data_IF_459398208406
#
_entry.id   IF_459398208406
#
_cell.length_a   1.000
_cell.length_b   1.000
_cell.length_c   1.000
_cell.angle_alpha   90.00
_cell.angle_beta   90.00
_cell.angle_gamma   90.00
#
_symmetry.space_group_name_H-M   'P 1'
#
loop_
_entity.id
_entity.type
_entity.pdbx_description
1 polymer ?
#
# COMPACT_ATOMS: atom_id res chain seq x y z
N UNK A 1 -26.40 66.55 4.70
CA UNK A 1 -26.91 65.46 5.51
C UNK A 1 -27.98 64.52 5.51
N UNK A 2 -28.25 64.40 4.36
CA UNK A 2 -29.37 63.73 4.06
C UNK A 2 -29.77 62.51 3.01
N UNK A 3 -28.08 62.55 2.76
CA UNK A 3 -28.01 61.21 1.72
C UNK A 3 -26.89 60.46 2.14
N UNK A 4 -26.13 60.43 3.46
CA UNK A 4 -25.60 59.61 4.21
C UNK A 4 -26.53 58.84 4.85
N UNK A 5 -27.27 59.27 5.58
CA UNK A 5 -28.50 58.55 6.56
C UNK A 5 -29.28 57.24 5.39
N UNK A 6 -29.38 58.01 3.84
CA UNK A 6 -30.26 56.92 3.20
C UNK A 6 -29.25 55.57 3.10
N UNK A 7 -27.59 56.15 2.47
CA UNK A 7 -26.92 54.60 2.55
C UNK A 7 -26.45 53.69 3.65
N UNK A 8 -26.70 54.22 4.71
CA UNK A 8 -26.86 53.53 6.35
C UNK A 8 -27.58 53.09 6.28
N UNK A 9 -29.05 53.45 6.18
CA UNK A 9 -30.20 52.82 6.09
C UNK A 9 -30.39 51.71 5.13
N UNK A 10 -29.72 51.67 3.97
CA UNK A 10 -29.60 50.62 3.00
C UNK A 10 -28.78 49.73 2.95
N UNK A 11 -27.30 49.90 4.07
CA UNK A 11 -26.75 48.88 4.58
C UNK A 11 -27.41 47.94 5.71
N UNK A 12 -28.08 48.84 6.55
CA UNK A 12 -28.95 48.04 7.70
C UNK A 12 -29.67 47.42 7.20
N UNK A 13 -30.63 47.31 5.99
CA UNK A 13 -31.55 46.39 5.76
C UNK A 13 -31.45 45.18 4.71
N UNK A 14 -29.57 45.25 4.34
CA UNK A 14 -29.38 44.27 3.65
C UNK A 14 -28.85 43.09 4.61
N UNK A 15 -28.52 43.74 6.33
CA UNK A 15 -27.94 42.82 7.34
C UNK A 15 -28.94 41.62 8.33
N UNK A 16 -30.59 42.32 7.50
CA UNK A 16 -31.86 41.97 8.56
C UNK A 16 -32.15 40.97 7.88
N UNK A 17 -31.96 40.18 6.77
CA UNK A 17 -32.46 38.80 5.96
C UNK A 17 -31.93 38.28 5.18
N UNK A 18 -30.40 37.92 5.94
CA UNK A 18 -29.94 36.35 6.11
C UNK A 18 -30.20 35.91 7.15
N UNK A 19 -31.97 34.88 6.53
CA UNK A 19 -32.12 33.82 7.82
C UNK A 19 -31.46 32.90 7.18
N UNK A 20 -29.91 32.77 7.69
CA UNK A 20 -29.22 31.05 8.60
C UNK A 20 -30.64 30.48 8.58
N UNK A 21 -31.11 29.04 7.75
CA UNK A 21 -31.50 28.23 8.09
C UNK A 21 -30.96 27.48 9.26
N UNK A 22 -31.35 27.86 10.23
CA UNK A 22 -30.42 27.22 11.38
C UNK A 22 -31.33 26.16 11.19
N UNK A 23 -30.53 24.96 10.63
CA UNK A 23 -30.54 23.93 10.81
C UNK A 23 -30.85 23.33 12.61
N UNK A 24 -32.04 23.17 12.71
CA UNK A 24 -31.77 22.27 13.96
C UNK A 24 -31.41 21.05 14.56
N UNK A 25 -30.73 21.01 14.06
CA UNK A 25 -29.72 20.46 14.43
C UNK A 25 -29.52 19.94 15.69
N UNK A 26 -30.83 19.91 16.53
CA UNK A 26 -30.52 19.99 18.18
C UNK A 26 -29.17 19.89 18.69
N UNK A 27 -28.78 20.76 19.42
CA UNK A 27 -27.30 20.10 20.23
C UNK A 27 -27.98 19.56 21.58
N UNK A 28 -26.73 18.55 21.21
CA UNK A 28 -27.18 17.28 22.06
C UNK A 28 -27.75 17.59 23.79
N UNK A 29 -28.60 17.08 24.76
CA UNK A 29 -28.95 18.30 25.74
C UNK A 29 -27.69 18.10 26.62
N UNK A 30 -27.34 19.44 27.57
CA UNK A 30 -26.39 19.31 28.37
C UNK A 30 -26.05 18.55 28.83
N UNK A 31 -26.73 17.77 29.66
CA UNK A 31 -26.36 16.29 30.20
C UNK A 31 -25.85 15.04 29.84
N UNK A 32 -25.84 14.93 28.88
CA UNK A 32 -25.36 13.66 27.96
C UNK A 32 -24.29 13.25 26.69
N UNK A 33 -22.94 13.01 27.70
CA UNK A 33 -21.50 12.83 26.92
C UNK A 33 -22.52 12.33 25.30
N UNK A 34 -21.16 12.59 24.43
CA UNK A 34 -21.78 12.18 23.21
C UNK A 34 -21.45 10.66 23.05
N UNK A 35 -22.31 9.97 22.40
CA UNK A 35 -21.98 8.56 22.31
C UNK A 35 -20.78 8.21 21.65
N UNK A 36 -19.86 7.27 22.44
CA UNK A 36 -18.42 6.89 22.09
C UNK A 36 -18.70 5.96 21.11
N UNK A 37 -17.46 5.49 19.90
CA UNK A 37 -18.13 4.46 18.86
C UNK A 37 -18.04 3.43 19.48
N UNK A 38 -16.92 2.92 20.23
CA UNK A 38 -16.94 1.65 20.84
C UNK A 38 -18.09 1.18 21.68
N UNK A 39 -18.75 1.85 22.40
CA UNK A 39 -20.09 2.02 23.51
C UNK A 39 -20.86 0.94 23.23
N UNK A 40 -21.14 1.17 21.98
CA UNK A 40 -22.80 0.80 21.11
C UNK A 40 -22.61 -0.75 20.98
N UNK A 41 -21.82 -0.80 20.36
CA UNK A 41 -20.73 -2.25 20.22
C UNK A 41 -20.66 -3.30 21.37
N UNK A 42 -20.06 -2.66 22.65
CA UNK A 42 -20.46 -3.13 23.86
C UNK A 42 -21.99 -3.80 24.10
N UNK A 43 -22.74 -3.15 23.98
CA UNK A 43 -23.97 -3.39 24.16
C UNK A 43 -24.72 -4.23 23.53
N UNK A 44 -24.21 -4.76 22.14
CA UNK A 44 -24.75 -5.46 21.46
C UNK A 44 -24.16 -6.88 21.42
N UNK A 45 -22.88 -7.19 21.95
CA UNK A 45 -22.22 -8.74 22.32
C UNK A 45 -22.54 -9.68 21.45
N UNK A 46 -21.98 -9.19 20.43
CA UNK A 46 -21.98 -9.60 18.71
C UNK A 46 -21.14 -10.87 19.08
N UNK A 47 -21.08 -11.92 18.11
CA UNK A 47 -20.42 -13.32 18.17
C UNK A 47 -19.19 -12.91 17.53
N UNK A 48 -17.50 -13.49 17.55
CA UNK A 48 -16.74 -13.25 16.53
C UNK A 48 -17.78 -13.63 15.08
N UNK A 49 -16.79 -12.37 14.16
CA UNK A 49 -17.35 -12.78 12.87
C UNK A 49 -16.42 -13.93 12.12
N UNK A 50 -17.48 -14.28 10.95
CA UNK A 50 -16.90 -15.57 10.79
C UNK A 50 -16.23 -15.27 8.89
N UNK A 51 -14.71 -15.25 9.10
CA UNK A 51 -14.47 -15.73 7.25
C UNK A 51 -15.95 -16.23 6.62
N UNK A 52 -15.83 -16.38 5.27
CA UNK A 52 -16.52 -16.30 4.13
C UNK A 52 -17.93 -16.49 4.10
N UNK A 53 -18.85 -16.41 5.75
CA UNK A 53 -20.27 -16.22 6.10
C UNK A 53 -20.51 -14.64 6.56
N UNK A 54 -19.64 -13.98 7.04
CA UNK A 54 -19.94 -12.50 7.36
C UNK A 54 -18.75 -11.85 6.21
N UNK A 55 -18.03 -12.04 5.33
CA UNK A 55 -17.28 -11.38 4.90
C UNK A 55 -16.43 -12.11 3.70
N UNK A 56 -15.88 -11.54 2.60
CA UNK A 56 -14.72 -11.74 1.67
C UNK A 56 -13.52 -11.86 2.76
N UNK A 57 -12.77 -13.36 2.61
CA UNK A 57 -11.61 -12.50 3.28
C UNK A 57 -10.45 -12.04 2.48
N UNK A 58 -9.51 -11.35 2.94
CA UNK A 58 -8.44 -10.57 2.26
C UNK A 58 -7.32 -11.49 1.26
N UNK A 59 -6.99 -11.13 0.27
CA UNK A 59 -5.72 -11.71 0.43
C UNK A 59 -4.16 -10.77 0.57
N UNK A 60 -3.44 -11.01 0.89
CA UNK A 60 -2.38 -10.37 1.27
C UNK A 60 -0.80 -10.95 0.39
N UNK A 61 -0.84 -11.00 -0.55
CA UNK A 61 0.15 -11.31 -1.75
C UNK A 61 1.33 -11.21 -0.95
N UNK A 62 2.71 -12.33 -0.84
CA UNK A 62 3.97 -12.12 -0.25
C UNK A 62 3.54 -11.89 1.23
N UNK A 63 2.53 -11.60 2.09
CA UNK A 63 2.39 -11.97 2.88
C UNK A 63 1.21 -12.88 4.11
N UNK A 64 0.41 -12.75 5.20
CA UNK A 64 -0.29 -13.72 5.60
C UNK A 64 -1.26 -13.17 6.82
N UNK A 65 -1.96 -14.06 7.19
CA UNK A 65 -3.08 -13.17 8.10
C UNK A 65 -2.78 -13.61 9.16
N UNK A 66 -2.92 -13.07 10.46
CA UNK A 66 -2.48 -13.42 11.95
C UNK A 66 -3.18 -14.27 12.68
N UNK A 67 -2.39 -15.22 13.00
CA UNK A 67 -3.75 -16.41 13.78
C UNK A 67 -3.95 -15.96 14.62
N UNK A 68 -5.42 -15.72 15.17
CA UNK A 68 -6.36 -16.19 16.32
C UNK A 68 -6.89 -17.02 16.68
N UNK A 69 -7.25 -17.05 18.14
CA UNK A 69 -8.25 -17.67 18.62
C UNK A 69 -9.36 -17.46 19.59
N UNK A 70 -10.46 -18.01 19.28
CA UNK A 70 -11.65 -17.25 20.09
C UNK A 70 -11.59 -17.75 21.53
N UNK A 71 -11.65 -17.22 22.90
CA UNK A 71 -11.40 -17.39 24.29
C UNK A 71 -13.00 -16.35 24.37
N UNK A 72 -13.46 -17.14 25.26
CA UNK A 72 -14.80 -16.05 25.74
C UNK A 72 -15.51 -15.13 25.32
N UNK A 73 -15.43 -15.17 23.79
CA UNK A 73 -16.04 -14.60 22.70
C UNK A 73 -15.22 -13.47 21.98
N UNK A 74 -13.97 -13.18 22.49
CA UNK A 74 -12.63 -12.22 22.01
C UNK A 74 -11.94 -13.53 21.23
N UNK A 75 -11.42 -12.54 19.71
CA UNK A 75 -11.08 -13.04 18.71
C UNK A 75 -8.99 -12.83 19.67
N UNK A 76 -8.47 -13.84 19.71
CA UNK A 76 -6.99 -13.58 20.63
C UNK A 76 -5.73 -13.82 19.85
N UNK A 77 -5.42 -12.24 19.54
CA UNK A 77 -4.05 -11.95 18.99
C UNK A 77 -2.54 -12.41 19.49
N UNK A 78 -1.81 -12.85 18.85
CA UNK A 78 -0.29 -12.28 19.59
C UNK A 78 0.82 -12.28 18.73
N UNK A 79 1.50 -10.63 18.79
CA UNK A 79 1.97 -10.40 18.09
C UNK A 79 3.65 -10.27 19.10
N UNK A 80 4.27 -10.03 17.72
CA UNK A 80 5.80 -10.87 18.59
C UNK A 80 6.75 -9.75 17.62
N UNK A 81 7.11 -8.91 18.07
CA UNK A 81 7.65 -7.89 17.93
C UNK A 81 9.27 -8.59 17.90
N UNK A 82 10.17 -8.44 16.62
CA UNK A 82 11.33 -9.15 16.86
C UNK A 82 12.36 -8.92 15.90
N UNK A 83 13.91 -9.14 15.67
CA UNK A 83 14.27 -8.73 14.72
C UNK A 83 14.57 -9.96 13.31
N UNK A 84 14.60 -9.84 12.60
CA UNK A 84 14.29 -10.85 11.15
C UNK A 84 15.37 -10.74 10.27
N UNK A 85 15.74 -11.93 10.06
CA UNK A 85 15.87 -11.67 8.39
C UNK A 85 14.90 -11.68 7.71
N UNK A 86 14.79 -10.98 6.37
CA UNK A 86 13.88 -10.70 5.39
C UNK A 86 14.48 -10.87 3.97
N UNK A 87 14.01 -11.21 3.01
CA UNK A 87 14.11 -11.25 1.90
C UNK A 87 13.61 -10.46 1.18
N UNK A 88 13.70 -9.18 0.61
CA UNK A 88 13.11 -8.48 -0.30
C UNK A 88 12.92 -9.40 -1.63
N UNK A 89 14.05 -9.78 -2.73
CA UNK A 89 13.97 -10.32 -3.61
C UNK A 89 14.90 -11.58 -3.55
N UNK A 90 14.98 -11.90 -4.46
CA UNK A 90 16.13 -12.81 -4.79
C UNK A 90 17.67 -11.90 -4.61
N UNK A 91 18.61 -12.41 -4.32
CA UNK A 91 20.28 -11.59 -4.01
C UNK A 91 19.54 -10.32 -3.32
N UNK A 92 18.81 -9.69 -2.19
CA UNK A 92 18.65 -8.59 -1.45
C UNK A 92 17.86 -9.39 -0.04
N UNK A 93 18.78 -9.66 0.95
CA UNK A 93 18.09 -10.10 2.42
C UNK A 93 18.90 -8.59 3.12
N UNK A 94 18.10 -8.54 4.09
CA UNK A 94 17.79 -7.47 5.21
C UNK A 94 17.79 -7.93 6.54
N UNK A 95 18.47 -7.26 7.28
CA UNK A 95 18.08 -7.63 8.96
C UNK A 95 17.43 -6.34 9.38
N UNK A 96 16.72 -6.81 9.71
CA UNK A 96 15.22 -5.99 10.20
C UNK A 96 14.32 -6.27 10.80
N UNK A 97 13.44 -5.29 11.87
CA UNK A 97 12.45 -5.62 12.66
C UNK A 97 11.10 -6.22 12.17
N UNK A 98 10.21 -7.07 12.65
CA UNK A 98 9.17 -7.20 12.25
C UNK A 98 8.61 -7.86 13.48
N UNK A 99 6.72 -7.85 13.06
CA UNK A 99 5.62 -8.91 13.97
C UNK A 99 5.76 -10.16 13.48
N UNK A 100 5.88 -11.43 14.09
CA UNK A 100 5.54 -12.82 14.12
C UNK A 100 6.81 -13.52 13.47
N UNK A 101 8.11 -12.40 12.91
CA UNK A 101 8.99 -13.18 11.56
C UNK A 101 8.49 -12.38 10.09
N UNK A 102 7.77 -11.93 10.12
CA UNK A 102 7.60 -10.77 9.23
C UNK A 102 7.39 -9.52 8.82
N UNK A 103 8.15 -9.13 8.14
CA UNK A 103 7.55 -7.00 7.49
C UNK A 103 7.33 -6.94 6.18
N UNK A 104 6.30 -6.51 6.23
CA UNK A 104 4.88 -5.85 7.13
C UNK A 104 5.01 -7.19 7.96
N UNK A 105 3.94 -6.78 9.29
CA UNK A 105 3.51 -7.68 9.81
C UNK A 105 2.68 -8.42 9.23
N UNK A 106 1.97 -9.13 9.85
CA UNK A 106 0.58 -10.40 9.84
C UNK A 106 -0.42 -9.11 9.53
N UNK A 107 -1.34 -9.69 8.58
CA UNK A 107 -2.80 -8.65 8.05
C UNK A 107 -3.50 -9.05 9.40
N UNK A 108 -4.18 -7.83 10.48
CA UNK A 108 -5.02 -8.34 11.39
C UNK A 108 -6.55 -8.00 10.71
N UNK A 109 -7.63 -9.33 11.12
CA UNK A 109 -8.66 -9.29 10.13
C UNK A 109 -9.60 -9.72 11.24
N UNK A 110 -10.61 -8.93 11.20
CA UNK A 110 -11.67 -8.63 11.96
C UNK A 110 -12.77 -8.56 11.15
N UNK A 111 -14.24 -8.63 11.83
CA UNK A 111 -15.35 -7.73 11.22
C UNK A 111 -15.42 -6.80 12.72
N UNK A 112 -16.47 -6.07 11.73
CA UNK A 112 -16.90 -4.89 13.15
C UNK A 112 -17.97 -5.66 13.85
N UNK A 113 -17.31 -4.78 15.18
CA UNK A 113 -18.04 -5.05 16.38
C UNK A 113 -17.22 -6.34 16.87
N UNK A 114 -16.58 -7.00 16.38
CA UNK A 114 -15.50 -7.85 17.36
C UNK A 114 -14.65 -7.55 18.32
N UNK A 115 -14.78 -8.12 19.20
CA UNK A 115 -14.15 -7.92 20.73
C UNK A 115 -12.58 -8.96 20.64
N UNK A 116 -11.03 -7.47 20.52
CA UNK A 116 -10.27 -8.43 20.69
C UNK A 116 -9.35 -8.45 21.64
N UNK A 117 -8.49 -9.18 21.95
CA UNK A 117 -7.48 -9.17 23.24
C UNK A 117 -5.94 -9.61 21.98
N UNK A 118 -5.43 -8.47 21.93
CA UNK A 118 -3.93 -8.63 20.80
C UNK A 118 -3.08 -8.59 22.35
N UNK A 119 -2.10 -9.79 22.19
CA UNK A 119 -0.84 -9.60 23.19
C UNK A 119 0.50 -9.13 22.75
N UNK A 120 0.78 -8.53 22.27
CA UNK A 120 1.89 -7.86 22.05
C UNK A 120 3.73 -7.87 22.96
N UNK A 121 4.69 -9.06 22.62
CA UNK A 121 5.23 -9.44 23.39
C UNK A 121 6.97 -8.71 22.40
N UNK A 122 7.36 -8.17 22.79
CA UNK A 122 8.49 -6.93 23.05
C UNK A 122 9.86 -8.12 22.80
N UNK A 123 10.50 -8.63 21.86
CA UNK A 123 11.77 -9.44 21.59
C UNK A 123 12.56 -8.26 20.77
N UNK A 124 12.61 -6.98 20.89
CA UNK A 124 13.59 -5.99 20.18
C UNK A 124 14.71 -5.87 21.62
N UNK A 125 15.75 -5.23 20.76
CA UNK A 125 16.90 -4.84 22.38
C UNK A 125 16.49 -3.82 22.79
N UNK A 126 15.26 -2.72 22.34
CA UNK A 126 15.01 -1.43 22.75
C UNK A 126 13.33 -1.75 23.01
N UNK A 127 13.10 -0.81 24.09
CA UNK A 127 11.29 -0.80 24.71
C UNK A 127 10.78 -0.57 22.76
N UNK A 128 9.36 -0.85 23.24
CA UNK A 128 8.39 -0.69 22.34
C UNK A 128 7.28 -0.25 22.90
N UNK A 129 6.19 0.04 21.98
CA UNK A 129 4.98 0.12 21.97
C UNK A 129 4.01 -0.84 20.69
N UNK A 130 2.64 0.17 20.46
CA UNK A 130 2.23 -0.82 19.46
C UNK A 130 0.57 0.50 18.84
N UNK A 131 0.83 1.20 18.22
CA UNK A 131 -0.04 2.18 17.82
C UNK A 131 -1.04 1.27 17.00
N UNK A 132 -2.51 1.96 17.28
CA UNK A 132 -3.66 1.56 16.31
C UNK A 132 -4.25 2.21 15.53
N UNK A 133 -3.78 2.39 14.29
CA UNK A 133 -3.45 4.00 13.49
C UNK A 133 -4.90 3.94 13.29
N UNK A 134 -5.79 4.55 13.27
CA UNK A 134 -7.42 5.14 12.42
C UNK A 134 -7.91 4.26 13.33
N UNK A 135 -7.89 3.40 14.73
CA UNK A 135 -9.09 2.73 15.17
C UNK A 135 -9.68 3.36 16.29
N UNK A 136 -10.58 3.88 16.00
CA UNK A 136 -11.54 4.41 17.18
C UNK A 136 -11.26 3.61 18.74
N UNK A 137 -10.66 3.81 19.18
CA UNK A 137 -10.74 2.69 20.73
C UNK A 137 -10.71 3.82 21.85
N UNK A 138 -10.78 3.02 23.09
CA UNK A 138 -9.85 4.06 24.45
C UNK A 138 -8.89 4.54 24.33
N UNK A 139 -8.36 5.46 24.71
CA UNK A 139 -7.12 5.94 24.92
C UNK A 139 -6.20 5.36 25.60
N UNK A 140 -6.69 4.45 26.49
CA UNK A 140 -6.35 3.57 27.59
C UNK A 140 -4.91 2.81 26.49
N UNK A 141 -5.56 2.40 25.56
CA UNK A 141 -5.30 0.90 24.95
C UNK A 141 -4.69 1.41 23.35
N UNK A 142 -4.41 3.22 23.38
CA UNK A 142 -3.66 4.16 22.23
C UNK A 142 -2.22 3.60 21.56
N UNK A 143 -1.68 3.20 22.54
CA UNK A 143 -0.48 2.97 21.93
C UNK A 143 0.99 3.36 22.24
N UNK A 144 0.51 5.09 22.47
CA UNK A 144 1.41 5.77 22.75
C UNK A 144 2.45 5.87 24.06
N UNK A 145 3.57 5.94 24.04
CA UNK A 145 4.77 5.59 25.03
C UNK A 145 4.60 7.11 25.29
N UNK A 146 4.42 7.08 26.80
CA UNK A 146 4.96 8.32 28.29
C UNK A 146 3.37 8.96 27.87
N UNK A 147 2.32 8.95 27.19
CA UNK A 147 1.14 9.67 26.80
C UNK A 147 -0.07 8.92 27.58
N UNK A 148 -0.37 7.31 26.68
CA UNK A 148 -1.42 6.52 27.00
C UNK A 148 -0.79 5.72 27.67
N UNK A 149 0.64 4.99 27.68
CA UNK A 149 0.51 4.38 28.32
C UNK A 149 2.14 3.96 28.68
N UNK A 150 2.43 3.16 29.35
CA UNK A 150 3.93 2.70 29.67
C UNK A 150 4.44 1.96 28.71
N UNK A 151 6.02 2.18 28.55
CA UNK A 151 6.46 1.56 27.10
C UNK A 151 6.25 -0.30 27.47
N UNK A 152 6.72 -0.86 26.90
CA UNK A 152 6.58 -2.58 26.43
C UNK A 152 8.56 -2.50 26.42
N UNK A 153 8.93 -2.85 27.88
CA UNK A 153 10.64 -3.32 28.33
C UNK A 153 11.23 -4.82 26.79
N UNK A 154 12.01 -4.83 26.73
CA UNK A 154 12.29 -6.07 25.99
C UNK A 154 12.10 -7.07 26.84
N UNK A 155 11.68 -8.59 26.41
CA UNK A 155 11.17 -9.54 27.33
C UNK A 155 9.64 -9.54 27.74
N UNK A 156 8.48 -8.25 27.90
CA UNK A 156 7.70 -8.23 28.31
C UNK A 156 6.97 -8.28 27.35
N UNK A 157 5.38 -8.46 27.83
CA UNK A 157 4.33 -8.92 27.50
C UNK A 157 3.36 -8.03 27.81
N UNK A 158 2.38 -6.90 26.89
CA UNK A 158 1.60 -6.43 26.93
C UNK A 158 0.29 -6.62 26.66
N UNK A 159 -0.96 -6.42 26.67
CA UNK A 159 -2.26 -6.65 26.38
C UNK A 159 -2.60 -5.53 26.03
N UNK A 160 -3.57 -5.23 24.94
CA UNK A 160 -4.24 -4.31 23.90
C UNK A 160 -5.79 -5.12 24.07
N UNK A 161 -6.92 -4.79 25.31
CA UNK A 161 -8.14 -5.26 24.38
C UNK A 161 -8.83 -3.98 24.18
N UNK A 162 -9.91 -4.33 23.18
CA UNK A 162 -10.96 -3.44 22.92
C UNK A 162 -11.57 -3.46 21.78
N UNK A 163 -12.71 -3.45 21.20
CA UNK A 163 -13.59 -3.74 20.15
C UNK A 163 -13.33 -2.47 19.22
N UNK A 164 -13.58 -3.53 17.59
CA UNK A 164 -13.51 -2.74 16.57
C UNK A 164 -15.00 -2.05 16.13
N UNK A 165 -15.43 -0.48 16.13
CA UNK A 165 -16.63 0.19 16.63
C UNK A 165 -17.13 -0.05 15.19
N UNK A 166 -16.06 0.05 13.92
CA UNK A 166 -16.27 0.53 12.70
C UNK A 166 -15.70 -0.35 11.88
N UNK A 167 -16.19 -1.04 10.32
CA UNK A 167 -15.88 -1.35 9.25
C UNK A 167 -14.57 -0.41 8.21
N UNK A 168 -13.36 -1.01 8.25
CA UNK A 168 -12.68 -0.04 7.63
C UNK A 168 -11.17 -0.75 7.20
N UNK A 169 -10.62 -0.06 6.94
CA UNK A 169 -8.88 -0.53 7.14
C UNK A 169 -8.20 0.70 7.22
N UNK A 170 -7.01 -0.14 8.63
CA UNK A 170 -6.33 0.93 9.35
C UNK A 170 -5.07 -0.05 9.04
N UNK A 171 -4.25 0.59 10.14
CA UNK A 171 -2.61 0.27 10.29
C UNK A 171 -2.27 -0.08 11.90
N UNK A 172 -1.32 -0.46 12.30
CA UNK A 172 -0.78 -0.74 13.59
C UNK A 172 0.73 -0.77 13.33
N UNK A 173 1.33 0.17 14.04
CA UNK A 173 2.95 0.51 13.94
C UNK A 173 3.27 1.19 15.55
N UNK A 174 4.63 0.93 15.91
CA UNK A 174 5.05 1.26 17.36
C UNK A 174 4.56 3.19 17.12
N UNK A 175 4.79 3.58 18.19
CA UNK A 175 4.35 4.67 18.86
C UNK A 175 5.93 5.35 20.00
N UNK A 176 7.12 4.54 19.77
CA UNK A 176 7.79 4.41 20.43
C UNK A 176 9.46 4.35 19.53
N UNK A 177 10.00 5.54 19.68
CA UNK A 177 11.02 5.55 18.31
C UNK A 177 10.89 5.30 16.91
N UNK A 178 9.68 6.40 16.62
CA UNK A 178 8.77 5.92 15.20
C UNK A 178 9.82 5.78 14.08
N UNK A 179 10.35 6.65 14.45
CA UNK A 179 11.31 7.04 13.11
C UNK A 179 12.23 5.79 12.68
N UNK A 180 12.83 5.29 13.65
CA UNK A 180 13.48 3.76 13.76
C UNK A 180 12.91 2.46 13.74
N UNK A 181 11.96 2.69 14.65
CA UNK A 181 10.90 1.28 14.12
C UNK A 181 9.93 0.65 13.49
N UNK A 182 9.85 2.12 13.02
CA UNK A 182 8.79 1.98 11.43
C UNK A 182 10.04 1.61 10.05
N UNK A 183 10.96 2.59 10.19
CA UNK A 183 11.67 2.53 9.35
C UNK A 183 12.51 1.11 9.31
N UNK A 184 12.79 0.75 10.05
CA UNK A 184 13.32 -0.99 10.54
C UNK A 184 12.09 -1.55 9.82
N UNK A 185 10.96 -1.59 9.51
CA UNK A 185 9.71 -2.66 9.60
C UNK A 185 9.19 -3.30 10.14
N UNK A 186 8.54 -2.19 11.40
CA UNK A 186 7.80 -2.67 12.28
C UNK A 186 6.09 -2.00 12.03
N UNK A 187 5.92 -2.60 11.22
CA UNK A 187 3.93 -1.79 10.27
C UNK A 187 3.67 -2.93 10.00
N UNK A 188 2.06 -2.90 9.86
CA UNK A 188 1.00 -3.65 9.49
C UNK A 188 0.20 -3.23 9.00
N UNK A 189 -1.16 -3.82 8.61
CA UNK A 189 -2.67 -3.02 8.27
C UNK A 189 -3.47 -4.50 9.18
N UNK A 190 -4.37 -3.57 9.08
CA UNK A 190 -5.56 -4.16 10.11
C UNK A 190 -6.89 -4.12 8.96
N UNK A 191 -7.69 -4.97 8.94
CA UNK A 191 -8.81 -4.45 7.73
C UNK A 191 -10.04 -5.17 8.80
N UNK A 192 -10.94 -4.25 8.97
CA UNK A 192 -12.27 -4.31 9.81
C UNK A 192 -13.21 -4.67 8.89
N UNK A 193 -13.84 -5.82 8.69
CA UNK A 193 -14.80 -6.05 7.60
C UNK A 193 -16.00 -5.68 7.77
N UNK A 194 -16.96 -5.17 7.15
CA UNK A 194 -18.72 -4.94 7.44
C UNK A 194 -19.12 -6.39 7.80
N UNK A 195 -20.14 -6.20 8.57
CA UNK A 195 -20.21 -7.87 8.27
C UNK A 195 -21.83 -7.85 7.57
N UNK A 196 -21.57 -8.75 6.29
CA UNK A 196 -22.47 -8.69 5.20
C UNK A 196 -22.36 -9.95 5.01
N UNK A 197 -23.64 -11.05 5.82
CA UNK A 197 -24.00 -12.19 4.79
C UNK A 197 -23.67 -12.58 3.30
N UNK A 198 -24.91 -11.64 2.77
CA UNK A 198 -24.88 -11.53 1.55
C UNK A 198 -23.92 -11.88 0.80
N UNK A 199 -23.51 -12.38 0.02
CA UNK A 199 -22.15 -12.77 -0.96
C UNK A 199 -22.15 -11.91 -2.19
N UNK A 200 -23.41 -11.47 -2.86
CA UNK A 200 -23.74 -10.44 -3.81
C UNK A 200 -23.41 -9.29 -3.74
N UNK A 201 -23.11 -8.28 -2.15
CA UNK A 201 -23.03 -7.56 -1.95
C UNK A 201 -21.46 -7.39 -1.37
N UNK A 202 -20.29 -8.19 -1.39
CA UNK A 202 -19.18 -8.29 -1.02
C UNK A 202 -18.26 -8.27 -2.54
N UNK A 203 -16.95 -7.94 -2.29
CA UNK A 203 -16.06 -8.44 -3.57
C UNK A 203 -15.96 -9.44 -3.78
N UNK A 204 -15.70 -9.87 -4.56
CA UNK A 204 -15.47 -11.14 -5.17
C UNK A 204 -13.74 -12.01 -4.71
N UNK A 205 -12.88 -10.60 -5.14
CA UNK A 205 -11.76 -10.42 -4.81
C UNK A 205 -11.43 -9.65 -3.52
N UNK A 206 -10.27 -9.58 -2.68
CA UNK A 206 -10.40 -8.45 -1.68
C UNK A 206 -8.62 -8.62 -1.55
N UNK A 207 -8.02 -7.73 -1.81
CA UNK A 207 -6.30 -7.39 -1.93
C UNK A 207 -5.84 -6.69 -0.90
N UNK A 208 -4.93 -6.89 0.14
CA UNK A 208 -4.35 -6.02 0.82
C UNK A 208 -2.72 -5.84 0.18
N UNK A 209 -2.45 -4.29 0.21
CA UNK A 209 -1.31 -3.92 -0.32
C UNK A 209 -0.74 -2.50 0.42
N UNK A 210 0.51 -3.56 1.38
CA UNK A 210 0.92 -2.56 1.93
C UNK A 210 2.65 -2.00 1.40
N UNK A 211 2.37 -0.38 1.44
CA UNK A 211 3.19 0.30 0.49
C UNK A 211 4.57 0.70 1.86
N UNK A 212 6.21 0.45 1.23
CA UNK A 212 6.63 0.81 2.47
C UNK A 212 8.00 0.84 1.53
N UNK A 213 8.70 1.71 2.20
CA UNK A 213 10.39 2.13 1.83
C UNK A 213 11.93 2.15 2.36
N UNK A 214 12.35 1.79 2.18
CA UNK A 214 13.74 1.51 2.52
C UNK A 214 15.26 2.61 1.85
N UNK A 215 16.17 2.40 2.95
CA UNK A 215 17.56 3.09 2.56
C UNK A 215 18.14 2.09 2.70
N UNK A 216 18.96 1.13 1.41
CA UNK A 216 19.62 -0.20 1.89
C UNK A 216 21.00 0.15 0.78
N UNK A 217 21.95 0.31 1.60
CA UNK A 217 23.38 0.81 1.00
C UNK A 217 23.80 -0.61 -0.41
N UNK A 218 24.00 -0.44 -1.06
CA UNK A 218 25.01 -1.69 -2.00
C UNK A 218 25.73 -2.12 -1.47
N UNK A 219 25.77 -3.61 -1.56
CA UNK A 219 26.53 -4.30 -0.48
C UNK A 219 26.16 -4.66 0.87
N UNK A 220 25.14 -4.05 1.15
CA UNK A 220 24.81 -4.20 2.73
C UNK A 220 23.52 -4.80 3.39
N UNK A 221 23.22 -4.80 4.24
CA UNK A 221 21.96 -5.75 4.37
C UNK A 221 21.01 -4.95 5.86
N UNK A 222 21.67 -3.92 6.22
CA UNK A 222 20.73 -3.19 7.23
C UNK A 222 20.65 -1.88 6.31
N UNK A 223 19.10 -1.87 6.95
CA UNK A 223 18.34 -0.61 6.66
C UNK A 223 19.02 0.72 7.41
N UNK A 224 19.01 1.97 6.78
CA UNK A 224 18.92 3.13 7.44
C UNK A 224 18.01 3.93 7.52
N UNK A 225 17.41 3.34 9.08
CA UNK A 225 16.21 4.80 9.00
C UNK A 225 16.24 6.10 9.19
N UNK A 226 17.66 6.63 9.45
CA UNK A 226 17.99 7.86 9.44
C UNK A 226 17.89 8.39 7.89
N UNK A 227 18.15 7.60 6.82
CA UNK A 227 18.42 8.59 5.52
C UNK A 227 17.01 8.93 5.12
N UNK A 228 17.07 10.04 4.38
CA UNK A 228 15.82 10.52 3.61
C UNK A 228 15.97 10.51 2.01
N UNK A 229 16.71 9.65 1.64
CA UNK A 229 16.55 8.94 0.62
C UNK A 229 16.32 7.60 0.18
N UNK A 230 14.81 7.13 -0.30
CA UNK A 230 14.79 5.87 -0.05
C UNK A 230 15.03 5.52 -1.54
N UNK A 231 16.11 3.69 -1.66
CA UNK A 231 16.31 3.51 -2.46
C UNK A 231 15.88 2.18 -2.73
N UNK A 232 15.10 1.40 -2.05
CA UNK A 232 14.26 0.37 -2.32
C UNK A 232 12.40 0.65 -1.78
N UNK A 233 11.93 0.41 -2.86
CA UNK A 233 10.14 0.73 -2.60
C UNK A 233 9.44 -0.49 -2.51
N UNK A 234 8.89 -0.77 -1.62
CA UNK A 234 8.13 -2.67 -1.46
C UNK A 234 7.09 -2.15 -1.59
N UNK A 235 5.93 -3.29 -2.29
CA UNK A 235 5.08 -4.04 -1.89
C UNK A 235 4.68 -5.16 -1.11
N UNK A 236 4.48 -4.97 -0.04
CA UNK A 236 4.14 -6.38 0.99
C UNK A 236 5.33 -6.70 1.61
N UNK A 237 6.37 -5.87 1.45
CA UNK A 237 7.71 -5.92 1.90
C UNK A 237 8.44 -6.41 0.28
N UNK A 238 8.48 -6.52 -0.75
CA UNK A 238 9.11 -7.47 -2.02
C UNK A 238 8.74 -5.94 -3.20
N UNK A 239 9.98 -6.21 -3.81
CA UNK A 239 10.28 -5.43 -5.22
C UNK A 239 9.93 -6.00 -6.30
N UNK A 240 9.40 -5.51 -7.22
CA UNK A 240 9.14 -6.59 -8.46
C UNK A 240 10.71 -7.19 -9.35
N UNK A 241 10.86 -8.34 -9.55
CA UNK A 241 9.69 -9.48 -10.20
C UNK A 241 9.44 -10.49 -8.93
N UNK A 242 9.61 -9.99 -7.90
CA UNK A 242 9.38 -11.14 -6.34
C UNK A 242 8.13 -10.77 -5.82
N UNK A 243 7.38 -9.78 -6.39
CA UNK A 243 6.29 -9.88 -5.28
C UNK A 243 5.06 -10.91 -6.49
N UNK A 244 4.25 -11.05 -5.50
CA UNK A 244 3.06 -12.40 -5.86
C UNK A 244 2.23 -11.75 -6.42
N UNK A 245 1.66 -12.10 -7.73
CA UNK A 245 0.72 -11.59 -8.44
C UNK A 245 -0.56 -11.43 -7.84
N UNK A 246 -2.03 -10.44 -8.11
CA UNK A 246 -3.20 -10.71 -7.49
C UNK A 246 -3.09 -11.44 -8.62
N UNK A 247 -4.60 -12.22 -8.86
CA UNK A 247 -5.22 -13.33 -9.34
C UNK A 247 -7.11 -12.89 -9.54
N UNK A 248 -7.18 -12.52 -10.12
CA UNK A 248 -8.95 -12.50 -10.58
C UNK A 248 -9.58 -13.08 -11.54
N UNK A 249 -10.53 -13.68 -11.58
CA UNK A 249 -11.75 -14.04 -12.36
C UNK A 249 -12.19 -12.81 -13.32
N UNK A 250 -12.04 -13.30 -14.66
CA UNK A 250 -12.87 -12.59 -15.68
C UNK A 250 -14.39 -12.88 -14.51
N UNK A 251 -14.73 -11.18 -14.61
CA UNK A 251 -16.55 -10.86 -14.33
C UNK A 251 -16.08 -10.42 -12.28
N UNK A 252 -15.23 -11.07 -12.20
CA UNK A 252 -15.01 -10.51 -10.39
C UNK A 252 -15.11 -9.05 -10.37
N UNK A 253 -16.25 -8.73 -8.84
CA UNK A 253 -15.92 -7.34 -8.72
C UNK A 253 -14.33 -7.46 -7.64
N UNK A 254 -13.29 -6.48 -7.81
CA UNK A 254 -12.01 -6.58 -7.36
C UNK A 254 -11.97 -5.36 -6.27
N UNK A 255 -11.62 -5.80 -5.00
CA UNK A 255 -10.99 -4.52 -3.97
C UNK A 255 -9.20 -4.77 -3.94
N UNK A 256 -8.70 -3.36 -3.89
CA UNK A 256 -7.41 -3.46 -3.59
C UNK A 256 -7.54 -2.66 -2.49
N UNK A 257 -6.73 -2.60 -1.50
CA UNK A 257 -6.56 -1.91 -0.35
C UNK A 257 -5.33 -1.72 -0.26
N UNK A 258 -4.88 -0.52 -0.75
CA UNK A 258 -3.57 0.60 -0.41
C UNK A 258 -3.74 0.99 0.86
N UNK A 259 -2.69 0.76 2.06
CA UNK A 259 -1.99 1.10 2.80
C UNK A 259 -0.87 1.85 2.55
N UNK A 260 -0.50 3.22 2.75
CA UNK A 260 0.94 3.54 3.13
C UNK A 260 1.72 3.68 4.42
N UNK A 261 2.27 2.88 4.65
CA UNK A 261 3.41 2.53 5.92
C UNK A 261 4.71 3.19 5.71
N UNK A 262 5.38 4.00 4.40
CA UNK A 262 6.24 4.52 4.19
C UNK A 262 6.42 5.50 5.22
N UNK A 263 7.86 5.75 5.56
CA UNK A 263 8.17 6.88 6.22
C UNK A 263 8.34 8.30 5.22
N UNK A 264 7.69 8.87 4.56
CA UNK A 264 8.14 9.75 3.72
C UNK A 264 7.22 10.13 2.30
N UNK A 265 7.35 9.03 1.78
CA UNK A 265 7.34 9.21 0.33
C UNK A 265 5.41 8.55 0.36
N UNK A 266 4.86 9.63 -0.64
CA UNK A 266 3.62 9.66 -0.96
C UNK A 266 3.13 8.65 -2.44
N UNK A 267 2.77 7.96 -2.80
CA UNK A 267 2.91 6.63 -3.55
C UNK A 267 1.28 6.92 -4.50
N UNK A 268 1.44 7.43 -5.74
CA UNK A 268 0.74 7.52 -6.71
C UNK A 268 0.66 5.83 -7.68
N UNK A 269 -0.23 5.17 -7.53
CA UNK A 269 -0.50 3.87 -7.59
C UNK A 269 -1.00 3.83 -9.10
N UNK A 270 -0.70 3.41 -9.91
CA UNK A 270 -1.51 3.38 -10.98
C UNK A 270 -1.73 2.28 -11.72
N UNK A 271 -2.69 1.98 -11.77
CA UNK A 271 -3.17 0.50 -12.23
C UNK A 271 -3.70 0.39 -14.07
N UNK A 272 -3.03 -0.18 -14.91
CA UNK A 272 -3.42 -0.47 -16.04
C UNK A 272 -4.43 -1.75 -16.45
N UNK A 273 -5.04 -1.29 -17.53
CA UNK A 273 -6.32 -1.88 -18.44
C UNK A 273 -7.31 -1.64 -17.78
N UNK A 274 -7.54 -0.72 -16.80
CA UNK A 274 -9.05 -0.29 -15.81
C UNK A 274 -8.53 0.71 -15.59
N UNK A 275 -10.10 1.32 -15.43
CA UNK A 275 -10.50 2.00 -14.38
C UNK A 275 -11.08 1.89 -13.14
N UNK A 276 -10.93 2.46 -12.23
CA UNK A 276 -11.84 2.29 -10.80
C UNK A 276 -12.18 3.45 -9.97
N UNK A 277 -12.78 2.93 -9.06
CA UNK A 277 -14.17 4.00 -7.85
C UNK A 277 -12.66 4.02 -6.97
N UNK A 278 -12.55 4.81 -6.04
CA UNK A 278 -12.17 4.87 -4.60
C UNK A 278 -13.35 5.16 -3.94
N UNK A 279 -13.29 3.89 -3.05
CA UNK A 279 -14.86 3.45 -2.37
C UNK A 279 -14.22 3.60 -0.75
N UNK A 280 -12.83 4.20 -0.38
CA UNK A 280 -13.06 3.97 1.28
C UNK A 280 -11.46 4.87 1.62
N UNK A 281 -11.21 5.40 2.49
CA UNK A 281 -10.56 5.65 3.20
C UNK A 281 -10.28 4.87 4.75
N UNK A 282 -9.24 5.61 5.23
CA UNK A 282 -8.74 5.54 6.15
C UNK A 282 -9.85 6.37 7.53
N UNK A 283 -10.49 6.74 6.90
CA UNK A 283 -11.87 7.88 7.59
C UNK A 283 -13.27 6.51 7.23
N UNK A 284 -13.22 5.67 6.50
CA UNK A 284 -14.56 5.08 6.51
C UNK A 284 -14.88 5.00 4.96
N UNK A 285 -15.71 4.66 4.81
CA UNK A 285 -16.45 4.30 3.51
C UNK A 285 -16.96 5.67 2.68
N UNK A 286 -17.16 5.55 1.24
CA UNK A 286 -18.03 6.79 0.17
C UNK A 286 -19.44 6.12 0.51
N UNK A 287 -20.07 7.40 1.16
CA UNK A 287 -21.71 6.59 1.53
C UNK A 287 -22.67 6.77 0.24
N UNK A 288 -22.05 6.66 -0.99
CA UNK A 288 -23.05 6.45 -2.27
C UNK A 288 -21.57 6.65 -3.37
N UNK A 289 -21.52 5.39 -3.91
CA UNK A 289 -20.32 4.95 -4.80
C UNK A 289 -20.92 5.53 -6.33
N UNK A 290 -22.45 6.05 -6.58
CA UNK A 290 -22.59 6.33 -7.64
C UNK A 290 -22.18 7.76 -8.60
N UNK A 291 -21.70 8.42 -7.09
CA UNK A 291 -21.45 10.14 -7.18
C UNK A 291 -19.49 9.76 -7.67
N UNK A 292 -18.99 8.57 -7.55
CA UNK A 292 -17.62 9.08 -7.27
C UNK A 292 -17.23 8.73 -8.85
N UNK A 293 -15.96 9.42 -9.06
CA UNK A 293 -15.64 9.31 -10.78
C UNK A 293 -14.78 8.24 -10.60
N UNK A 294 -14.64 7.77 -11.99
CA UNK A 294 -13.99 6.89 -12.28
C UNK A 294 -12.19 7.17 -12.46
N UNK A 295 -11.32 6.81 -11.71
CA UNK A 295 -9.72 7.13 -11.78
C UNK A 295 -8.94 5.91 -12.51
N UNK A 296 -7.97 6.68 -12.85
CA UNK A 296 -7.03 5.26 -12.77
C UNK A 296 -5.73 5.06 -12.12
N UNK A 297 -5.53 6.47 -11.70
CA UNK A 297 -4.29 6.80 -10.50
C UNK A 297 -5.04 6.78 -9.32
N UNK A 298 -4.68 6.07 -8.13
CA UNK A 298 -4.90 6.57 -7.24
C UNK A 298 -3.76 7.37 -6.31
N UNK A 299 -3.44 8.34 -5.25
CA UNK A 299 -2.48 8.72 -4.64
C UNK A 299 -2.91 8.10 -3.00
N UNK A 300 -1.67 7.40 -2.58
CA UNK A 300 -2.01 7.10 -1.40
C UNK A 300 -1.07 7.94 -0.99
N UNK A 301 -1.12 8.86 0.29
CA UNK A 301 -0.61 9.61 1.54
C UNK A 301 0.07 9.16 2.16
N UNK A 302 1.14 9.07 2.90
CA UNK A 302 1.98 8.80 3.46
C UNK A 302 1.02 8.76 5.14
N UNK A 303 1.12 7.44 5.67
CA UNK A 303 -0.09 7.25 6.69
C UNK A 303 -1.26 7.44 6.82
N UNK A 304 -1.89 7.16 5.30
CA UNK A 304 -3.39 7.33 4.64
C UNK A 304 -3.44 5.66 3.97
N UNK A 305 -4.85 5.34 4.06
CA UNK A 305 -5.10 4.43 3.26
C UNK A 305 -5.76 4.75 2.08
N UNK A 306 -6.59 3.69 1.22
CA UNK A 306 -7.43 3.73 -0.09
C UNK A 306 -7.68 2.41 -0.80
N UNK A 307 -9.32 2.44 -0.78
CA UNK A 307 -9.43 1.53 -0.94
C UNK A 307 -10.43 1.55 -2.93
N UNK A 308 -9.99 0.86 -3.55
CA UNK A 308 -10.23 0.99 -4.89
C UNK A 308 -11.44 -0.55 -5.45
N UNK A 309 -11.52 0.17 -5.93
CA UNK A 309 -13.22 -1.21 -6.67
C UNK A 309 -13.24 -1.09 -8.21
N UNK A 310 -13.06 -2.02 -8.95
CA UNK A 310 -13.29 -2.25 -10.19
C UNK A 310 -13.97 -3.55 -10.77
N UNK A 311 -14.30 -3.76 -11.45
CA UNK A 311 -14.65 -5.00 -12.18
C UNK A 311 -13.90 -5.59 -13.25
N UNK A 312 -13.32 -7.07 -12.93
CA UNK A 312 -12.31 -7.29 -13.63
C UNK A 312 -13.21 -7.81 -15.00
N UNK A 313 -13.16 -7.13 -15.91
CA UNK A 313 -13.70 -6.96 -16.90
C UNK A 313 -12.98 -7.25 -18.35
N UNK A 314 -11.50 -7.17 -18.33
CA UNK A 314 -10.45 -7.20 -19.48
C UNK A 314 -8.93 -7.85 -19.02
N UNK A 315 -9.55 -9.55 -19.51
CA UNK A 315 -8.78 -10.33 -19.21
C UNK A 315 -7.00 -9.84 -19.89
N UNK A 316 -5.80 -10.43 -19.11
CA UNK A 316 -4.76 -9.95 -19.31
C UNK A 316 -3.44 -10.25 -17.63
N UNK A 317 -2.49 -9.46 -18.31
CA UNK A 317 -1.27 -9.34 -17.15
C UNK A 317 -1.32 -8.05 -17.36
N UNK A 318 -2.18 -7.15 -16.83
CA UNK A 318 -1.65 -5.87 -15.95
C UNK A 318 -0.93 -5.48 -15.00
N UNK A 319 -0.28 -4.53 -15.39
CA UNK A 319 0.86 -3.90 -14.23
C UNK A 319 0.46 -3.11 -13.49
N UNK A 320 0.17 -2.66 -12.08
CA UNK A 320 -0.11 -1.68 -11.14
C UNK A 320 1.29 -1.36 -10.56
N UNK A 321 1.91 0.35 -10.59
CA UNK A 321 2.79 0.78 -9.95
C UNK A 321 2.88 2.00 -9.40
N UNK A 322 3.83 1.83 -8.77
CA UNK A 322 3.95 3.60 -8.38
C UNK A 322 4.71 4.71 -9.43
N UNK A 323 3.66 5.49 -9.38
CA UNK A 323 4.13 6.13 -11.10
C UNK A 323 4.86 7.89 -10.75
N UNK A 324 5.51 7.59 -9.61
CA UNK A 324 6.71 8.47 -9.15
C UNK A 324 7.89 7.41 -10.09
N UNK A 325 8.83 8.07 -10.84
CA UNK A 325 9.76 7.46 -12.11
C UNK A 325 10.49 6.60 -11.21
N UNK A 326 11.08 7.26 -9.79
CA UNK A 326 12.19 6.78 -9.44
C UNK A 326 11.92 5.84 -8.33
N UNK A 327 10.59 5.41 -8.16
CA UNK A 327 9.88 4.20 -7.11
C UNK A 327 10.05 3.07 -7.88
N UNK A 328 9.71 2.92 -9.20
CA UNK A 328 10.02 2.06 -9.87
C UNK A 328 11.17 1.52 -10.21
N UNK A 329 12.32 1.87 -9.85
CA UNK A 329 13.63 1.64 -9.56
C UNK A 329 14.14 1.07 -8.00
N UNK A 330 15.23 0.05 -8.30
CA UNK A 330 15.83 -0.29 -6.97
C UNK A 330 17.49 0.75 -6.68
N UNK A 331 17.94 0.06 -6.54
CA UNK A 331 19.22 0.68 -5.36
C UNK A 331 19.99 1.58 -7.19
N UNK A 332 19.59 2.82 -6.98
CA UNK A 332 20.38 3.52 -7.87
C UNK A 332 21.45 4.21 -7.06
N UNK A 333 22.54 4.01 -7.87
CA UNK A 333 23.68 4.88 -7.15
C UNK A 333 24.04 6.22 -7.84
N UNK A 334 23.08 7.37 -6.93
CA UNK A 334 22.82 8.72 -6.34
C UNK A 334 24.74 9.98 -7.11
N UNK A 335 25.07 9.23 -7.10
CA UNK A 335 26.52 9.74 -7.05
C UNK A 335 27.58 9.64 -9.25
N UNK A 336 26.48 9.42 -10.05
CA UNK A 336 27.34 9.50 -11.49
C UNK A 336 26.92 10.45 -11.89
N UNK A 337 27.44 10.41 -13.00
CA UNK A 337 27.11 11.96 -13.92
C UNK A 337 25.81 11.41 -14.65
N UNK A 338 25.14 12.68 -15.57
CA UNK A 338 24.26 12.43 -16.45
C UNK A 338 24.93 12.43 -17.47
N UNK A 339 24.87 10.90 -18.12
CA UNK A 339 25.58 10.70 -19.84
C UNK A 339 24.54 10.73 -20.78
N UNK A 340 23.36 11.44 -20.67
CA UNK A 340 22.32 11.83 -21.91
C UNK A 340 23.10 12.27 -22.53
N UNK A 341 22.90 11.10 -23.89
CA UNK A 341 23.60 12.01 -25.19
C UNK A 341 24.86 12.03 -25.40
N UNK A 342 25.67 11.74 -24.46
CA UNK A 342 26.89 11.68 -24.81
C UNK A 342 27.29 10.53 -25.62
N UNK A 343 28.09 10.96 -26.84
CA UNK A 343 29.00 10.16 -27.20
C UNK A 343 30.17 9.68 -26.59
N UNK A 344 30.09 7.95 -25.96
CA UNK A 344 31.55 7.61 -25.54
C UNK A 344 32.55 7.02 -26.54
N UNK A 345 32.11 7.14 -28.00
CA UNK A 345 33.35 6.65 -28.46
C UNK A 345 33.53 5.50 -28.46
N UNK A 346 35.35 4.89 -28.16
CA UNK A 346 35.65 3.55 -28.04
C UNK A 346 36.34 3.69 -26.46
N UNK A 347 35.55 4.16 -25.56
CA UNK A 347 36.09 4.76 -24.12
C UNK A 347 35.81 3.27 -23.63
N UNK A 348 34.21 2.49 -23.77
CA UNK A 348 33.52 1.51 -23.27
C UNK A 348 34.87 0.19 -23.83
N UNK A 349 35.02 -0.19 -25.12
CA UNK A 349 36.25 -0.89 -25.49
C UNK A 349 38.06 -0.46 -24.63
N UNK A 350 38.20 0.56 -24.48
CA UNK A 350 39.26 0.85 -23.56
C UNK A 350 38.89 0.41 -22.26
N UNK A 351 38.11 0.56 -21.52
CA UNK A 351 37.85 0.45 -20.46
C UNK A 351 37.94 -0.90 -20.19
N UNK A 352 36.82 -1.99 -21.21
CA UNK A 352 36.55 -3.06 -21.12
C UNK A 352 38.23 -4.17 -20.78
N UNK A 353 39.01 -3.97 -21.32
CA UNK A 353 40.47 -4.04 -21.51
C UNK A 353 40.77 -4.31 -19.92
N UNK A 354 41.11 -3.48 -19.26
CA UNK A 354 40.69 -3.58 -17.69
C UNK A 354 39.61 -3.79 -16.80
N UNK A 355 38.10 -3.48 -17.01
CA UNK A 355 37.27 -4.47 -16.16
C UNK A 355 36.19 -4.96 -17.55
N UNK A 356 36.76 -6.35 -17.44
CA UNK A 356 35.13 -6.85 -18.12
C UNK A 356 34.12 -6.57 -17.86
N UNK A 357 33.18 -6.19 -18.90
CA UNK A 357 31.88 -6.27 -19.02
C UNK A 357 31.88 -4.78 -18.43
N UNK A 358 32.30 -3.78 -18.55
CA UNK A 358 32.45 -2.32 -18.15
C UNK A 358 30.95 -1.57 -19.24
N UNK A 359 29.81 -0.81 -18.96
CA UNK A 359 29.32 -0.20 -20.55
C UNK A 359 28.60 1.02 -19.60
N UNK A 360 29.23 1.88 -20.62
CA UNK A 360 28.95 3.29 -20.02
C UNK A 360 27.01 3.44 -20.31
N UNK A 361 26.58 3.44 -18.88
CA UNK A 361 25.22 3.85 -18.59
C UNK A 361 24.57 4.91 -19.02
N UNK A 362 22.77 5.26 -19.55
CA UNK A 362 21.99 5.90 -19.75
C UNK A 362 22.20 7.27 -20.58
N UNK A 363 23.19 6.42 -21.88
CA UNK A 363 23.72 7.41 -23.09
C UNK A 363 22.37 7.57 -24.15
N UNK A 364 21.64 6.69 -23.83
CA UNK A 364 20.50 7.03 -24.59
C UNK A 364 19.17 6.77 -23.92
N UNK A 365 19.10 5.97 -22.43
CA UNK A 365 18.12 6.06 -21.51
C UNK A 365 17.68 5.09 -20.69
N UNK A 366 17.33 4.61 -20.01
CA UNK A 366 16.99 3.97 -18.74
C UNK A 366 16.96 1.97 -19.36
N UNK A 367 16.57 2.46 -20.20
CA UNK A 367 16.78 0.91 -21.17
C UNK A 367 18.32 0.13 -21.05
N UNK A 368 19.14 1.05 -21.63
CA UNK A 368 20.99 0.94 -21.67
C UNK A 368 20.91 -0.05 -20.03
N UNK A 369 20.61 0.82 -19.06
CA UNK A 369 20.68 0.30 -17.81
C UNK A 369 20.12 -1.56 -17.84
N UNK A 370 19.19 -1.55 -18.36
CA UNK A 370 18.56 -3.24 -18.09
C UNK A 370 20.03 -4.39 -18.89
N UNK A 371 20.54 -3.85 -20.01
CA UNK A 371 20.97 -4.42 -20.40
C UNK A 371 22.54 -4.89 -20.26
N UNK A 372 23.09 -4.01 -18.90
CA UNK A 372 24.68 -4.05 -18.45
C UNK A 372 24.59 -5.28 -17.74
N UNK A 373 25.63 -5.94 -18.44
CA UNK A 373 26.43 -7.17 -17.87
C UNK A 373 27.22 -6.73 -16.90
N UNK A 374 27.26 -5.72 -16.05
CA UNK A 374 27.93 -5.23 -15.31
C UNK A 374 28.00 -6.35 -13.95
N UNK A 375 28.39 -7.17 -13.10
CA UNK A 375 28.80 -8.00 -11.78
C UNK A 375 27.89 -6.93 -10.88
N UNK A 376 26.48 -7.64 -10.42
CA UNK A 376 25.86 -7.41 -9.20
C UNK A 376 26.49 -7.59 -7.76
N UNK A 377 26.92 -6.07 -6.71
CA UNK A 377 27.46 -6.79 -5.75
C UNK A 377 26.60 -7.65 -5.00
N UNK A 378 27.51 -8.88 -4.00
CA UNK A 378 26.88 -9.44 -3.05
C UNK A 378 25.54 -8.69 -2.24
N UNK A 379 24.73 -9.13 -1.95
CA UNK A 379 23.52 -8.46 -1.62
C UNK A 379 22.64 -7.35 -1.81
N UNK A 380 22.45 -7.42 -3.62
CA UNK A 380 22.18 -6.33 -3.97
C UNK A 380 21.34 -6.37 -5.44
N UNK A 381 20.47 -5.74 -5.63
CA UNK A 381 19.64 -6.11 -6.77
C UNK A 381 19.36 -5.00 -7.93
N UNK A 382 19.48 -5.67 -9.51
CA UNK A 382 19.50 -4.67 -10.66
C UNK A 382 18.96 -3.53 -9.95
N UNK A 383 19.06 -2.54 -10.65
CA UNK A 383 18.27 -1.37 -10.94
C UNK A 383 16.67 -1.25 -11.28
N UNK A 384 16.74 -1.80 -12.40
CA UNK A 384 15.53 -2.31 -13.22
C UNK A 384 15.76 -3.41 -13.97
N UNK A 385 14.51 -3.96 -14.31
CA UNK A 385 14.54 -5.15 -15.67
C UNK A 385 14.03 -6.16 -15.12
N UNK A 386 12.96 -7.39 -15.31
CA UNK A 386 12.81 -8.48 -15.42
C UNK A 386 12.70 -9.36 -16.60
N UNK A 387 13.04 -10.77 -16.48
CA UNK A 387 12.08 -10.86 -17.73
C UNK A 387 10.89 -11.20 -17.96
N UNK A 388 10.03 -10.92 -19.37
CA UNK A 388 8.79 -10.29 -19.27
C UNK A 388 8.80 -11.69 -20.64
N UNK A 389 7.47 -11.72 -21.50
CA UNK A 389 7.19 -12.08 -22.39
C UNK A 389 8.22 -11.75 -23.74
N UNK A 390 8.11 -10.46 -23.62
CA UNK A 390 9.17 -9.63 -24.70
C UNK A 390 10.18 -9.06 -24.34
N UNK A 391 11.01 -9.44 -23.39
CA UNK A 391 12.21 -9.08 -23.47
C UNK A 391 12.16 -8.41 -21.85
N UNK A 392 13.47 -7.70 -21.70
CA UNK A 392 13.77 -6.78 -20.45
C UNK A 392 12.59 -6.02 -20.06
N UNK A 393 12.05 -5.92 -18.97
CA UNK A 393 11.27 -4.72 -18.96
C UNK A 393 11.60 -4.01 -18.21
N UNK A 394 11.55 -2.56 -17.78
CA UNK A 394 11.89 -1.53 -17.28
C UNK A 394 11.54 -0.88 -16.03
N UNK A 395 10.66 -2.16 -15.05
CA UNK A 395 10.45 -1.86 -13.61
C UNK A 395 11.47 -2.77 -13.31
N UNK A 396 10.91 -2.53 -11.56
CA UNK A 396 11.99 -3.19 -10.44
C UNK A 396 11.72 -3.06 -9.15
N UNK A 397 11.09 -1.76 -9.16
CA UNK A 397 10.87 -1.05 -7.81
C UNK A 397 9.20 -1.93 -7.89
N UNK A 398 8.68 -0.58 -6.21
CA UNK A 398 7.41 -1.06 -6.11
C UNK A 398 6.33 -1.28 -7.88
N UNK A 399 5.96 -1.86 -7.82
CA UNK A 399 4.94 -2.65 -9.05
C UNK A 399 4.85 -4.01 -8.14
N UNK A 400 3.63 -4.33 -9.34
CA UNK A 400 2.76 -5.93 -9.32
C UNK A 400 2.00 -5.87 -10.30
N UNK A 401 1.37 -7.47 -10.63
CA UNK A 401 1.06 -7.60 -11.55
C UNK A 401 -0.71 -7.81 -11.42
N UNK A 402 -1.27 -7.43 -11.56
CA UNK A 402 -2.70 -8.18 -11.70
C UNK A 402 -3.02 -9.27 -12.97
N UNK A 403 -3.50 -10.36 -12.68
CA UNK A 403 -3.84 -11.63 -13.76
C UNK A 403 -4.94 -11.65 -14.02
N UNK A 404 -5.52 -11.44 -15.03
CA UNK A 404 -7.36 -11.64 -15.31
C UNK A 404 -7.59 -12.87 -16.04
N UNK A 405 -7.79 -13.55 -15.68
CA UNK A 405 -8.39 -14.85 -16.40
C UNK A 405 -10.20 -15.51 -16.50
N UNK A 406 -10.22 -16.11 -17.67
CA UNK A 406 -12.07 -16.44 -17.61
C UNK A 406 -11.83 -17.63 -16.87
N UNK A 407 -10.88 -18.28 -16.97
CA UNK A 407 -11.29 -19.97 -16.44
C UNK A 407 -10.50 -19.99 -14.84
N UNK A 408 -10.82 -19.25 -13.91
CA UNK A 408 -9.87 -19.41 -12.67
C UNK A 408 -10.96 -19.29 -11.59
N UNK A 409 -10.46 -19.97 -10.35
CA UNK A 409 -11.42 -19.80 -9.45
C UNK A 409 -10.70 -20.06 -7.96
N UNK A 410 -9.57 -19.99 -8.17
CA UNK A 410 -8.05 -20.07 -7.22
C UNK A 410 -7.56 -19.23 -6.99
N UNK A 411 -6.52 -18.66 -6.33
CA UNK A 411 -5.79 -17.53 -6.03
C UNK A 411 -4.37 -17.65 -6.63
N UNK A 412 -4.35 -19.02 -7.23
CA UNK A 412 -2.90 -19.80 -7.94
C UNK A 412 -2.43 -19.21 -8.93
N UNK A 413 -0.96 -18.83 -8.93
CA UNK A 413 -0.80 -18.02 -10.35
C UNK A 413 -1.08 -18.98 -11.42
N UNK A 414 -1.83 -18.39 -12.57
CA UNK A 414 -1.77 -18.98 -13.67
C UNK A 414 -0.80 -18.82 -15.13
N UNK A 415 0.21 -18.31 -14.69
CA UNK A 415 0.96 -17.97 -15.45
C UNK A 415 1.07 -16.93 -16.38
N UNK A 416 1.85 -16.71 -17.49
CA UNK A 416 1.89 -15.34 -17.95
C UNK A 416 0.40 -15.85 -19.10
N UNK A 417 -0.12 -13.92 -19.50
CA UNK A 417 -1.14 -13.87 -20.73
C UNK A 417 -1.03 -14.85 -22.05
N UNK A 418 -1.55 -15.20 -22.74
CA UNK A 418 -1.64 -15.75 -23.43
C UNK A 418 -2.23 -14.88 -24.51
N UNK A 419 -1.53 -13.68 -25.35
CA UNK A 419 -1.73 -12.88 -26.17
C UNK A 419 -2.66 -13.50 -27.04
N UNK A 420 -4.13 -12.94 -27.64
CA UNK A 420 -5.08 -13.14 -28.93
C UNK A 420 -3.70 -12.75 -30.19
N UNK A 421 -4.20 -13.58 -31.29
CA UNK A 421 -3.69 -12.91 -32.80
C UNK A 421 -3.84 -11.96 -32.84
N UNK A 422 -2.82 -11.18 -33.37
CA UNK A 422 -2.70 -9.40 -33.73
C UNK A 422 -3.03 -8.72 -32.78
N UNK A 423 -3.04 -8.95 -31.11
CA UNK A 423 -3.76 -8.44 -30.07
C UNK A 423 -2.02 -7.34 -29.67
N UNK A 424 -1.13 -7.98 -30.21
CA UNK A 424 0.58 -7.45 -29.63
C UNK A 424 1.13 -6.80 -30.85
N UNK A 425 1.41 -5.18 -30.46
CA UNK A 425 2.13 -4.14 -30.91
C UNK A 425 3.68 -5.20 -31.86
N UNK A 426 3.62 -4.62 -33.22
CA UNK A 426 4.61 -5.42 -33.81
C UNK A 426 5.11 -4.25 -34.92
N UNK A 427 6.21 -4.16 -34.99
CA UNK A 427 6.78 -3.58 -36.43
C UNK A 427 5.94 -3.38 -37.58
N UNK A 428 5.40 -2.13 -38.17
CA UNK A 428 4.29 -2.14 -38.74
C UNK A 428 5.41 -2.44 -40.35
N UNK A 429 4.34 -3.49 -41.35
CA UNK A 429 5.08 -3.63 -42.80
C UNK A 429 4.95 -1.92 -43.62
N UNK A 430 5.64 -2.15 -44.64
CA UNK A 430 6.02 -1.14 -45.80
C UNK A 430 4.29 -0.72 -46.41
N UNK A 431 3.82 -1.97 -46.44
CA UNK A 431 2.53 -1.59 -46.98
C UNK A 431 1.45 -0.86 -46.10
N UNK A 432 1.45 -1.51 -44.66
CA UNK A 432 0.70 -0.62 -43.85
C UNK A 432 1.11 0.57 -43.55
N UNK A 433 2.65 1.00 -43.61
CA UNK A 433 2.68 2.61 -43.42
C UNK A 433 2.35 3.06 -44.97
N UNK A 434 2.69 2.69 -45.49
CA UNK A 434 2.24 3.53 -47.35
C UNK A 434 0.71 3.58 -47.27
N UNK A 435 -0.26 2.66 -46.63
CA UNK A 435 -2.15 2.50 -46.54
C UNK A 435 -2.17 3.97 -45.85
N UNK A 436 -1.24 4.21 -44.58
CA UNK A 436 -1.64 5.09 -43.81
C UNK A 436 -0.59 6.55 -44.00
N UNK A 437 0.22 6.39 -45.15
CA UNK A 437 1.07 7.48 -45.55
C UNK A 437 2.21 7.97 -44.65
N UNK A 438 2.71 7.13 -43.68
CA UNK A 438 3.99 7.35 -42.57
C UNK A 438 4.98 6.92 -43.57
N UNK A 439 5.79 8.06 -44.13
CA UNK A 439 7.44 8.11 -44.35
C UNK A 439 8.51 7.82 -43.24
N UNK A 440 9.03 6.42 -43.51
CA UNK A 440 10.09 6.37 -42.33
C UNK A 440 11.28 7.79 -42.71
N UNK A 441 11.37 8.16 -41.54
CA UNK A 441 12.71 9.42 -42.00
C UNK A 441 14.55 8.87 -42.14
#
# INVERSE_FOLDING_TARGET
MTQLIKIILLILCCFSNVVFAEDDAALPPEDSDPPRPWEKDALEDLPPGEPDNDYTPAVVPNGRTAEYKIVDGYKVFHLTAEPIEWEIADGLKVHTWGYNGSSPGPLIEVAEGDRVRIYVTNKLPTPTTVHWHGVLINCGMDGVSGLTQPVIPPGQTFLYEFIFPDSGTFMYHPHHQTMTQEGMGLVGMIIVHKREPDPEKRPDRDFSIMLHEWTIDVGTARPNPLDMTFNILTMNGKVMPATEPLVAKLGDTVWIRYGNLSAMDHHPIHLHGYNFKIIGTDGGWASDKSVLVPETTVLVPVGAVKVTEFLANNPGDWIFHCHMTHHIMNQMGHQFPNMLGMDVGDLDEKIRQLIPGYKTLGTTGMHDMTESGMPIPPNSIPMLGFDGQFGKTVLGGMANVLRVRENIDTYEDPGPYKFPEGSVAAPATEEELERDGIKRR
#
